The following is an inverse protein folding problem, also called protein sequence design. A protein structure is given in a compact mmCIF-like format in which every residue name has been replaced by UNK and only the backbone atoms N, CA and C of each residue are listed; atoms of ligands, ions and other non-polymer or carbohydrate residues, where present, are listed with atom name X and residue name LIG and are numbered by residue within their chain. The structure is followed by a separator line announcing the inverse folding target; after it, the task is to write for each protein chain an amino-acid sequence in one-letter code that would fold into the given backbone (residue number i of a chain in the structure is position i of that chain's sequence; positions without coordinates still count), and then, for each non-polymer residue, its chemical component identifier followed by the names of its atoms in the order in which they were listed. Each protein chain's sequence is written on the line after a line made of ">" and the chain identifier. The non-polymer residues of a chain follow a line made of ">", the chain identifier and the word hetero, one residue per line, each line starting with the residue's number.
data_IF_491880204142
#
_entry.id   IF_491880204142
#
_cell.length_a   1.000
_cell.length_b   1.000
_cell.length_c   1.000
_cell.angle_alpha   90.00
_cell.angle_beta   90.00
_cell.angle_gamma   90.00
#
_symmetry.space_group_name_H-M   'P 1'
#
loop_
_entity.id
_entity.type
_entity.pdbx_description
1 polymer ?
#
# COMPACT_ATOMS: atom_id res chain seq x y z
N UNK A 1 6.50 6.50 -4.46
CA UNK A 1 7.03 7.44 -3.82
C UNK A 1 5.93 7.75 -2.55
N UNK A 2 6.56 7.86 -1.25
CA UNK A 2 6.11 8.52 -0.66
C UNK A 2 6.99 9.24 0.61
N UNK A 3 6.34 11.13 0.64
CA UNK A 3 7.15 11.91 1.42
C UNK A 3 6.99 11.29 3.13
N UNK A 4 7.88 11.38 3.63
CA UNK A 4 8.12 11.19 5.21
C UNK A 4 8.04 12.71 5.87
N UNK A 5 7.30 12.21 6.87
CA UNK A 5 6.43 13.22 8.20
C UNK A 5 7.35 14.83 8.22
N UNK A 6 8.36 14.53 8.01
CA UNK A 6 9.52 15.58 8.48
C UNK A 6 9.80 16.55 6.74
N UNK A 7 8.68 16.42 6.06
CA UNK A 7 8.92 16.95 4.85
C UNK A 7 10.51 17.07 4.34
N UNK A 8 10.89 16.36 4.14
CA UNK A 8 12.68 15.97 3.78
C UNK A 8 13.04 14.92 3.23
N UNK A 9 12.88 13.67 3.86
CA UNK A 9 13.23 12.44 3.20
C UNK A 9 12.07 12.36 2.05
N UNK A 10 12.51 11.59 0.74
CA UNK A 10 11.27 10.99 0.19
C UNK A 10 12.00 9.53 -0.46
N UNK A 11 10.56 8.34 -0.21
CA UNK A 11 11.15 7.40 -0.46
C UNK A 11 10.67 6.88 -1.88
N UNK A 12 11.30 6.55 -2.91
CA UNK A 12 10.73 6.42 -3.93
C UNK A 12 11.36 4.68 -4.42
N UNK A 13 10.71 3.82 -5.20
CA UNK A 13 10.48 2.70 -5.84
C UNK A 13 11.16 3.16 -7.00
N UNK A 14 11.82 2.56 -6.77
CA UNK A 14 12.78 1.90 -8.17
C UNK A 14 12.63 0.38 -9.17
N UNK A 15 11.47 0.35 -9.95
CA UNK A 15 10.95 -0.95 -10.55
C UNK A 15 11.86 -1.77 -10.88
N UNK A 16 12.78 -1.44 -11.89
CA UNK A 16 13.94 -2.04 -12.78
C UNK A 16 15.02 -2.35 -12.14
N UNK A 17 15.79 -1.63 -10.95
CA UNK A 17 16.73 -1.62 -10.07
C UNK A 17 16.08 -2.84 -8.54
N UNK A 18 14.79 -2.92 -8.54
CA UNK A 18 15.15 -3.62 -7.52
C UNK A 18 15.54 -2.94 -6.04
N UNK A 19 15.10 -1.81 -5.92
CA UNK A 19 15.26 -1.03 -4.36
C UNK A 19 14.90 0.40 -4.79
N UNK A 20 14.88 0.34 -2.95
CA UNK A 20 14.58 1.62 -2.66
C UNK A 20 15.04 2.84 -2.92
N UNK A 21 15.05 4.21 -3.27
CA UNK A 21 15.98 5.25 -2.94
C UNK A 21 15.27 6.07 -1.95
N UNK A 22 16.21 6.79 -1.25
CA UNK A 22 15.96 7.78 -0.13
C UNK A 22 16.53 9.03 -0.79
N UNK A 23 15.63 10.26 -0.74
CA UNK A 23 16.45 11.05 -1.43
C UNK A 23 15.87 12.42 -0.29
N UNK A 24 16.68 12.88 -0.32
CA UNK A 24 17.16 14.48 0.76
C UNK A 24 16.29 15.83 -0.43
N UNK A 25 15.10 16.31 -0.10
CA UNK A 25 14.82 16.67 -0.96
C UNK A 25 15.34 17.82 -0.97
N UNK A 26 15.83 18.56 0.63
CA UNK A 26 15.95 19.96 0.46
C UNK A 26 17.68 20.41 0.08
N UNK A 27 18.26 19.14 0.02
CA UNK A 27 19.91 18.76 -0.31
C UNK A 27 19.85 18.14 -2.08
N UNK A 28 19.20 17.65 -2.23
CA UNK A 28 18.80 17.12 -3.24
C UNK A 28 19.87 16.15 -3.53
N UNK A 29 20.58 15.54 -2.74
CA UNK A 29 20.79 13.88 -2.87
C UNK A 29 20.45 13.08 -2.08
N UNK A 30 20.87 12.10 -3.13
CA UNK A 30 20.42 10.18 -2.69
C UNK A 30 21.51 10.43 -0.94
N UNK A 31 20.24 10.03 -0.40
CA UNK A 31 21.09 9.09 1.22
C UNK A 31 21.26 7.76 1.25
N UNK A 32 20.19 7.54 1.04
CA UNK A 32 20.02 5.68 0.79
C UNK A 32 19.52 5.17 -0.20
N UNK A 33 20.40 3.66 -0.59
CA UNK A 33 19.67 2.80 -1.16
C UNK A 33 19.36 1.42 -0.72
N UNK A 34 18.62 0.98 -0.91
CA UNK A 34 17.84 -0.35 -0.01
C UNK A 34 17.54 -1.31 -0.99
N UNK A 35 18.11 -2.52 -0.78
CA UNK A 35 17.53 -3.54 -1.77
C UNK A 35 16.80 -4.26 -1.06
N UNK A 36 15.52 -4.44 -1.87
CA UNK A 36 14.25 -4.85 -2.04
C UNK A 36 13.85 -5.89 -2.68
N UNK A 37 12.61 -6.28 -2.60
CA UNK A 37 12.00 -7.22 -3.64
C UNK A 37 12.28 -6.71 -5.28
N UNK A 38 12.22 -7.60 -6.10
CA UNK A 38 11.64 -7.46 -7.67
C UNK A 38 10.76 -6.70 -7.80
N UNK A 39 10.83 -5.60 -8.58
CA UNK A 39 9.73 -5.10 -9.29
C UNK A 39 8.78 -4.02 -7.67
N UNK A 40 9.99 -3.30 -7.15
CA UNK A 40 9.23 -2.46 -6.47
C UNK A 40 8.26 -1.49 -6.67
N UNK A 41 7.06 -1.39 -6.06
CA UNK A 41 5.67 -0.25 -6.26
C UNK A 41 5.08 0.62 -5.33
N UNK A 42 4.63 -0.06 -4.43
CA UNK A 42 3.93 0.86 -3.64
C UNK A 42 4.78 1.21 -2.46
N UNK A 43 4.47 2.50 -1.76
CA UNK A 43 5.44 3.34 -1.19
C UNK A 43 4.47 3.74 0.28
N UNK A 44 5.03 3.78 1.46
CA UNK A 44 4.13 4.49 2.72
C UNK A 44 5.53 4.30 3.51
N UNK A 45 4.72 5.63 4.03
CA UNK A 45 5.44 6.15 5.31
C UNK A 45 4.86 6.21 6.47
N UNK A 46 5.10 5.99 7.77
CA UNK A 46 4.00 5.53 8.76
C UNK A 46 4.00 7.43 9.45
N UNK A 47 3.04 7.27 9.86
CA UNK A 47 2.42 8.72 10.31
C UNK A 47 3.44 9.24 11.67
N UNK A 48 4.00 8.43 12.67
CA UNK A 48 5.19 8.92 13.15
C UNK A 48 6.49 8.93 12.25
N UNK A 49 6.69 8.45 11.29
CA UNK A 49 8.03 8.90 10.23
C UNK A 49 9.00 7.42 10.59
N UNK A 50 8.39 6.70 11.49
CA UNK A 50 9.59 5.58 11.74
C UNK A 50 9.36 4.44 10.99
N UNK A 51 8.75 3.93 10.33
CA UNK A 51 8.87 2.79 9.20
C UNK A 51 8.45 3.18 8.04
N UNK A 52 9.41 3.16 7.17
CA UNK A 52 8.98 2.76 5.51
C UNK A 52 8.62 1.53 4.36
N UNK A 53 7.16 1.75 4.19
CA UNK A 53 6.80 0.47 3.58
C UNK A 53 7.18 0.62 2.12
N UNK A 54 7.63 -0.42 1.53
CA UNK A 54 7.58 -0.92 0.17
C UNK A 54 6.97 -2.39 -0.27
N UNK A 55 6.42 -2.11 -1.43
CA UNK A 55 5.98 -3.38 -2.01
C UNK A 55 6.56 -3.93 -2.93
N UNK A 56 6.97 -5.30 -3.58
CA UNK A 56 7.10 -5.56 -4.25
C UNK A 56 6.48 -6.57 -4.94
N UNK A 57 5.98 -6.46 -6.67
CA UNK A 57 5.33 -7.30 -7.27
C UNK A 57 5.61 -8.56 -7.62
N UNK A 58 6.83 -8.86 -7.82
CA UNK A 58 7.11 -10.52 -8.39
C UNK A 58 7.43 -11.07 -7.09
N UNK A 59 8.31 -10.45 -5.70
CA UNK A 59 8.31 -11.43 -5.33
C UNK A 59 7.03 -11.48 -3.90
N UNK A 60 5.99 -10.54 -4.60
CA UNK A 60 4.88 -10.41 -3.21
C UNK A 60 4.89 -10.50 -1.89
N UNK A 61 5.67 -8.94 -1.41
CA UNK A 61 6.30 -8.72 -0.15
C UNK A 61 5.73 -7.38 0.20
N UNK A 62 5.97 -6.91 1.25
CA UNK A 62 5.82 -5.92 1.93
C UNK A 62 7.17 -5.47 2.94
N UNK A 63 7.97 -4.86 2.32
CA UNK A 63 9.22 -4.89 3.07
C UNK A 63 9.44 -3.99 4.31
N UNK A 64 9.40 -3.94 5.65
CA UNK A 64 9.44 -2.76 6.74
C UNK A 64 10.65 -2.28 6.81
N UNK A 65 10.58 -1.46 6.74
CA UNK A 65 12.06 -0.23 6.80
C UNK A 65 12.35 0.66 7.82
N UNK A 66 12.87 0.71 8.78
CA UNK A 66 13.82 1.03 9.46
C UNK A 66 14.05 3.11 8.79
N UNK A 67 13.64 4.00 8.89
CA UNK A 67 13.68 5.59 8.31
C UNK A 67 14.69 5.88 9.14
N UNK A 68 15.35 5.27 10.27
CA UNK A 68 16.65 5.74 10.90
C UNK A 68 17.77 5.10 10.60
N UNK A 69 18.08 3.80 10.63
CA UNK A 69 19.15 3.07 9.80
C UNK A 69 18.82 2.80 8.59
N UNK A 70 17.82 2.88 7.52
CA UNK A 70 17.19 2.55 6.29
C UNK A 70 17.62 1.39 5.84
N UNK A 71 17.45 0.35 7.27
CA UNK A 71 17.38 -0.90 7.09
C UNK A 71 16.08 -1.68 6.78
N UNK A 72 15.66 -2.93 6.51
CA UNK A 72 14.81 -3.73 6.46
C UNK A 72 14.40 -4.64 7.87
N UNK A 73 13.73 -4.69 8.34
CA UNK A 73 13.54 -4.75 9.96
C UNK A 73 12.60 -6.34 9.45
N UNK A 74 12.16 -6.00 8.86
CA UNK A 74 10.64 -7.16 8.48
C UNK A 74 10.50 -7.68 6.75
N UNK A 75 9.94 -8.44 6.44
CA UNK A 75 9.63 -8.74 5.08
C UNK A 75 7.50 -9.63 5.20
N UNK A 76 7.18 -9.58 5.28
CA UNK A 76 5.68 -10.02 5.26
C UNK A 76 5.09 -10.55 3.98
N UNK A 77 4.61 -11.59 3.76
CA UNK A 77 4.05 -12.05 2.67
C UNK A 77 2.70 -11.16 1.65
N UNK A 78 2.22 -10.77 1.52
CA UNK A 78 0.59 -10.99 0.58
C UNK A 78 0.77 -11.42 -0.46
N UNK A 79 -0.62 -11.29 -1.07
CA UNK A 79 -1.04 -11.87 -2.27
C UNK A 79 -0.26 -11.55 -3.28
N UNK A 80 -0.67 -12.15 -4.42
CA UNK A 80 -0.21 -11.47 -5.72
C UNK A 80 -0.21 -10.66 -6.38
N UNK A 81 1.15 -9.96 -6.60
CA UNK A 81 1.44 -8.12 -7.21
C UNK A 81 0.68 -7.29 -6.61
N UNK A 82 1.33 -7.31 -5.41
CA UNK A 82 1.00 -6.21 -4.59
C UNK A 82 1.54 -4.31 -5.02
N UNK A 83 0.04 -3.74 -4.63
CA UNK A 83 0.36 -2.43 -5.84
C UNK A 83 0.52 -1.31 -4.79
N UNK A 84 0.09 -1.54 -3.88
CA UNK A 84 -0.16 0.14 -2.91
C UNK A 84 -0.19 -0.42 -1.52
N UNK A 85 0.22 0.58 -0.74
CA UNK A 85 0.35 0.50 1.02
C UNK A 85 -0.20 1.69 1.15
N UNK A 86 -1.19 1.81 2.54
CA UNK A 86 -1.56 2.61 3.21
C UNK A 86 -1.79 2.62 4.51
N UNK A 87 -1.11 3.81 5.10
CA UNK A 87 -1.64 3.59 7.04
C UNK A 87 -2.68 4.15 7.00
N UNK A 88 -3.64 3.32 8.35
CA UNK A 88 -3.85 4.20 8.78
C UNK A 88 -4.01 5.64 9.42
N UNK A 89 -4.94 6.13 10.51
CA UNK A 89 -4.77 7.61 10.36
C UNK A 89 -3.59 7.75 12.05
N UNK A 90 -3.81 6.94 12.95
CA UNK A 90 -2.62 6.61 13.87
C UNK A 90 -1.30 5.32 13.96
N UNK A 91 -1.43 5.00 12.42
CA UNK A 91 -0.29 3.95 12.27
C UNK A 91 -0.32 2.71 12.89
N UNK A 92 -1.57 2.31 13.22
CA UNK A 92 -1.89 1.16 14.16
C UNK A 92 -2.11 -0.27 13.17
N UNK A 93 -2.19 0.02 11.79
CA UNK A 93 -2.44 -0.61 10.79
C UNK A 93 -2.10 -0.31 9.46
N UNK A 94 -1.51 -1.14 8.76
CA UNK A 94 -1.12 -0.90 7.43
C UNK A 94 -1.99 -1.58 6.33
N UNK A 95 -2.53 -1.45 5.14
CA UNK A 95 -3.68 -1.80 4.44
C UNK A 95 -2.24 -1.95 3.13
N UNK A 96 -2.53 -3.41 2.51
CA UNK A 96 -1.78 -3.40 1.07
C UNK A 96 -2.70 -4.20 0.47
N UNK A 97 -2.62 -3.48 -0.83
CA UNK A 97 -3.56 -4.01 -2.04
C UNK A 97 -2.61 -5.01 -2.74
N UNK A 98 -3.11 -6.57 -3.24
CA UNK A 98 -2.91 -6.95 -3.93
C UNK A 98 -3.28 -7.27 -5.41
N UNK A 99 -2.76 -6.87 -6.40
CA UNK A 99 -3.77 -6.54 -8.00
C UNK A 99 -4.28 -8.05 -8.46
N UNK A 100 -3.29 -8.56 -8.59
CA UNK A 100 -4.08 -10.19 -9.32
C UNK A 100 -4.27 -10.91 -8.13
N UNK A 101 -4.03 -10.96 -6.51
CA UNK A 101 -4.64 -11.74 -5.72
C UNK A 101 -5.83 -11.42 -5.74
N UNK A 102 -6.31 -10.34 -6.20
CA UNK A 102 -7.51 -9.53 -5.93
C UNK A 102 -8.27 -9.38 -4.49
N UNK A 103 -7.10 -8.86 -3.54
CA UNK A 103 -7.29 -9.02 -1.98
C UNK A 103 -6.85 -7.63 -1.48
N UNK A 104 -7.11 -7.14 -0.38
CA UNK A 104 -6.71 -6.38 0.35
C UNK A 104 -5.90 -6.96 2.16
N UNK A 105 -4.49 -6.92 2.05
CA UNK A 105 -4.28 -7.57 3.49
C UNK A 105 -3.91 -6.43 4.56
N UNK A 106 -4.61 -7.03 5.68
CA UNK A 106 -4.37 -5.59 6.86
C UNK A 106 -3.47 -6.11 8.04
N UNK A 107 -2.12 -5.36 8.31
CA UNK A 107 -1.66 -5.89 8.78
C UNK A 107 -1.75 -5.33 10.58
N UNK A 108 -1.40 -5.71 11.81
CA UNK A 108 -0.58 -5.02 12.67
C UNK A 108 0.27 -4.09 12.82
N UNK A 109 0.71 -3.14 13.40
CA UNK A 109 2.00 -2.25 12.77
C UNK A 109 3.08 -2.64 13.76
N UNK A 110 2.56 -2.70 14.86
CA UNK A 110 3.49 -3.09 16.22
C UNK A 110 4.16 -4.66 16.50
N UNK A 111 3.65 -5.75 15.25
CA UNK A 111 4.19 -6.72 15.40
C UNK A 111 3.85 -7.29 13.79
N UNK A 112 3.71 -6.65 12.88
CA UNK A 112 3.76 -7.00 11.49
C UNK A 112 2.75 -8.14 11.32
N UNK A 113 1.91 -8.78 12.27
CA UNK A 113 1.19 -9.86 12.14
C UNK A 113 0.14 -9.37 11.49
N UNK A 114 -0.81 -10.31 10.27
CA UNK A 114 -2.06 -10.34 9.76
C UNK A 114 -2.78 -10.38 10.59
N UNK A 115 -4.00 -8.94 10.34
CA UNK A 115 -5.08 -8.87 11.04
C UNK A 115 -6.50 -9.13 10.42
N UNK A 116 -6.49 -9.18 9.06
CA UNK A 116 -7.25 -9.75 8.55
C UNK A 116 -7.20 -9.25 6.86
N UNK A 117 -7.69 -10.02 5.71
CA UNK A 117 -8.10 -10.13 4.65
C UNK A 117 -9.33 -9.73 3.97
N UNK A 118 -9.15 -8.40 3.12
CA UNK A 118 -10.77 -8.49 2.18
C UNK A 118 -10.70 -8.85 0.56
N UNK A 119 -11.77 -9.63 0.56
CA UNK A 119 -11.82 -10.25 -0.60
C UNK A 119 -12.98 -8.94 -1.58
N UNK A 120 -13.08 -9.06 -2.78
CA UNK A 120 -13.83 -7.93 -3.37
C UNK A 120 -15.15 -9.45 -4.41
N UNK A 121 -15.86 -9.07 -4.36
CA UNK A 121 -17.08 -9.97 -5.45
C UNK A 121 -17.86 -8.78 -6.13
N UNK A 122 -18.50 -8.45 -7.10
CA UNK A 122 -19.18 -7.43 -7.90
C UNK A 122 -19.77 -8.49 -8.88
N UNK A 123 -21.14 -8.40 -8.47
CA UNK A 123 -22.48 -9.55 -9.48
C UNK A 123 -22.07 -9.22 -11.29
N UNK A 124 -22.35 -9.80 -11.72
CA UNK A 124 -21.59 -9.69 -12.65
C UNK A 124 -20.27 -9.56 -13.68
N UNK A 125 -19.19 -9.27 -12.79
CA UNK A 125 -18.19 -9.38 -13.14
C UNK A 125 -16.71 -10.19 -12.65
N UNK A 126 -16.42 -10.61 -14.01
CA UNK A 126 -15.27 -11.78 -13.78
C UNK A 126 -14.01 -11.18 -12.52
N UNK A 127 -13.77 -12.31 -11.62
CA UNK A 127 -12.78 -11.83 -11.14
C UNK A 127 -11.70 -11.33 -11.16
N UNK A 128 -10.87 -12.15 -12.70
CA UNK A 128 -9.50 -11.50 -12.97
C UNK A 128 -9.85 -9.77 -13.53
N UNK A 129 -10.88 -9.32 -13.55
CA UNK A 129 -11.37 -7.85 -13.56
C UNK A 129 -11.21 -6.94 -12.31
N UNK A 130 -11.45 -7.83 -11.30
CA UNK A 130 -11.53 -7.25 -9.47
C UNK A 130 -10.20 -7.03 -9.59
N UNK A 131 -9.48 -6.25 -9.40
CA UNK A 131 -8.19 -6.01 -9.66
C UNK A 131 -7.22 -4.61 -8.51
N UNK A 132 -7.33 -4.96 -7.02
CA UNK A 132 -7.59 -3.93 -5.77
C UNK A 132 -6.24 -3.04 -6.50
N UNK A 133 -5.78 -1.81 -6.14
CA UNK A 133 -4.88 -0.91 -6.76
C UNK A 133 -4.68 0.06 -5.30
N UNK A 134 -5.08 1.00 -5.85
CA UNK A 134 -4.99 2.57 -4.64
C UNK A 134 -5.92 2.02 -3.79
N UNK A 135 -5.52 2.40 -2.82
CA UNK A 135 -6.09 3.03 -1.34
C UNK A 135 -6.51 3.91 -0.64
N UNK A 136 -7.34 4.34 -0.01
CA UNK A 136 -7.50 5.65 1.16
C UNK A 136 -8.11 5.54 1.84
N UNK A 137 -7.89 5.89 3.10
CA UNK A 137 -8.32 5.76 4.34
C UNK A 137 -9.09 7.02 4.42
N UNK A 138 -10.29 7.44 5.39
CA UNK A 138 -10.80 8.55 5.51
C UNK A 138 -10.48 9.00 6.80
N UNK A 139 -9.77 10.46 7.06
CA UNK A 139 -9.24 10.94 8.19
C UNK A 139 -9.41 10.46 9.56
N UNK A 140 -10.56 9.85 9.63
CA UNK A 140 -11.28 9.46 11.26
C UNK A 140 -11.43 8.25 10.76
N UNK A 141 -10.35 7.57 9.95
CA UNK A 141 -9.99 5.62 9.69
C UNK A 141 -11.77 5.47 9.90
N UNK A 142 -12.43 5.61 9.65
CA UNK A 142 -14.33 4.94 9.53
C UNK A 142 -13.96 4.07 8.27
N UNK A 143 -13.65 4.74 7.07
CA UNK A 143 -14.01 3.78 6.05
C UNK A 143 -12.52 3.80 5.07
N UNK A 144 -12.21 2.66 4.24
CA UNK A 144 -11.40 2.56 3.48
C UNK A 144 -12.09 2.62 1.91
N UNK A 145 -11.79 3.44 0.66
CA UNK A 145 -11.66 3.20 -0.18
C UNK A 145 -11.23 2.70 -1.34
N UNK A 146 -10.91 1.37 -2.51
CA UNK A 146 -10.34 0.80 -2.87
C UNK A 146 -10.74 0.59 -3.77
N UNK A 147 -9.78 1.30 -5.12
CA UNK A 147 -9.85 1.20 -6.34
C UNK A 147 -9.76 -0.34 -6.95
N UNK A 148 -11.00 -0.59 -8.12
CA UNK A 148 -10.61 -1.91 -8.37
C UNK A 148 -10.25 -1.98 -9.52
N UNK A 149 -9.43 -1.47 -10.43
CA UNK A 149 -8.63 -1.11 -11.47
C UNK A 149 -9.83 -1.51 -12.87
N UNK A 150 -9.41 -2.53 -13.43
CA UNK A 150 -10.13 -3.17 -14.50
C UNK A 150 -12.04 -3.37 -14.47
N UNK A 151 -11.95 -3.42 -13.18
CA UNK A 151 -13.70 -3.57 -13.07
C UNK A 151 -14.20 -2.35 -13.25
N UNK A 152 -13.99 -0.57 -13.42
CA UNK A 152 -14.04 0.34 -13.07
C UNK A 152 -15.00 0.68 -11.79
N UNK A 153 -14.32 0.30 -10.90
CA UNK A 153 -15.46 0.17 -9.27
C UNK A 153 -14.33 0.89 -8.10
N UNK A 154 -14.73 1.37 -7.45
CA UNK A 154 -14.61 1.51 -6.19
C UNK A 154 -15.44 0.95 -4.88
N UNK A 155 -14.35 0.28 -4.26
CA UNK A 155 -15.10 -0.30 -2.87
C UNK A 155 -15.30 0.31 -2.08
N UNK A 156 -16.02 0.65 -1.46
CA UNK A 156 -16.19 1.34 0.01
C UNK A 156 -16.40 0.18 0.82
N UNK A 157 -15.28 0.24 2.18
CA UNK A 157 -15.50 -0.72 3.14
C UNK A 157 -15.10 -0.15 4.59
N UNK A 158 -15.92 -1.05 5.43
CA UNK A 158 -15.76 -0.16 7.09
C UNK A 158 -14.45 -0.73 7.68
N UNK A 159 -13.59 -0.01 7.82
CA UNK A 159 -12.67 0.17 8.47
C UNK A 159 -12.40 -1.00 9.38
N UNK A 160 -13.10 -0.79 10.34
CA UNK A 160 -13.10 -1.53 11.79
C UNK A 160 -13.35 -3.32 11.59
N UNK A 161 -14.84 -3.39 10.87
CA UNK A 161 -15.09 -4.45 10.47
C UNK A 161 -14.37 -5.28 9.14
N UNK A 162 -14.15 -4.42 8.06
CA UNK A 162 -13.33 -5.23 6.78
C UNK A 162 -14.53 -5.64 5.85
N UNK A 163 -15.64 -4.96 6.36
CA UNK A 163 -17.11 -5.59 5.48
C UNK A 163 -17.04 -4.72 4.25
N UNK A 164 -17.17 -5.48 3.29
CA UNK A 164 -17.25 -4.59 1.93
C UNK A 164 -18.87 -3.85 2.18
N UNK A 165 -18.88 -2.44 2.24
CA UNK A 165 -20.29 -1.87 2.09
C UNK A 165 -20.72 -1.41 1.19
N UNK A 166 -20.47 -1.15 -0.28
CA UNK A 166 -20.95 -0.58 -0.92
C UNK A 166 -19.72 -0.96 -2.16
N UNK A 167 -20.32 -1.06 -3.42
CA UNK A 167 -19.35 -0.74 -5.11
C UNK A 167 -20.22 0.39 -5.71
N UNK A 168 -18.92 1.58 -6.19
CA UNK A 168 -19.42 2.82 -7.09
C UNK A 168 -18.53 2.62 -8.24
N UNK A 169 -19.52 2.52 -9.18
CA UNK A 169 -19.29 2.44 -10.70
C UNK A 169 -18.84 3.64 -10.69
N UNK A 170 -17.58 3.88 -11.38
CA UNK A 170 -16.58 5.18 -11.91
C UNK A 170 -16.35 5.11 -13.46
N UNK A 171 -15.16 5.80 -13.33
CA UNK A 171 -14.63 5.72 -14.66
C UNK A 171 -13.10 4.49 -15.25
N UNK A 172 -13.26 4.55 -16.50
CA UNK A 172 -12.31 3.46 -17.29
C UNK A 172 -11.22 3.28 -16.07
N UNK A 173 -10.76 1.98 -15.70
CA UNK A 173 -9.49 1.80 -14.85
C UNK A 173 -9.18 2.24 -14.22
N UNK A 174 -9.93 3.07 -12.93
CA UNK A 174 -9.68 3.35 -12.07
C UNK A 174 -8.70 2.93 -11.31
N UNK A 175 -7.27 4.14 -10.40
CA UNK A 175 -6.35 3.77 -10.26
C UNK A 175 -6.24 3.79 -8.79
N UNK A 176 -6.39 5.34 -8.46
CA UNK A 176 -6.19 5.98 -7.26
C UNK A 176 -7.20 6.90 -6.78
N UNK A 177 -7.46 7.47 -5.65
CA UNK A 177 -8.46 8.39 -5.24
C UNK A 177 -7.25 9.30 -4.51
N UNK A 178 -7.94 10.37 -4.07
CA UNK A 178 -7.29 11.27 -3.03
C UNK A 178 -8.49 11.97 -2.14
N UNK A 179 -8.21 12.71 -0.92
CA UNK A 179 -9.40 13.68 -0.69
C UNK A 179 -8.97 14.83 -0.41
#
# INVERSE_FOLDING_TARGET
>A
FALHPDNRHLYIANEDDAITTVVDVQERKVVAQIDVGIEPEGMAVSPDGKISITTSETTNMAHWIDTSTHEIIANTLVDQRPRHAEYNKDGSELWVSSEIGGTVTVFNTADQSEKGKIAFEIKGVHRDKIQPVGIKLTSDSKYAFVALGPSNHVAVVDAATREVLSYILVGRRVWHMAF
#
